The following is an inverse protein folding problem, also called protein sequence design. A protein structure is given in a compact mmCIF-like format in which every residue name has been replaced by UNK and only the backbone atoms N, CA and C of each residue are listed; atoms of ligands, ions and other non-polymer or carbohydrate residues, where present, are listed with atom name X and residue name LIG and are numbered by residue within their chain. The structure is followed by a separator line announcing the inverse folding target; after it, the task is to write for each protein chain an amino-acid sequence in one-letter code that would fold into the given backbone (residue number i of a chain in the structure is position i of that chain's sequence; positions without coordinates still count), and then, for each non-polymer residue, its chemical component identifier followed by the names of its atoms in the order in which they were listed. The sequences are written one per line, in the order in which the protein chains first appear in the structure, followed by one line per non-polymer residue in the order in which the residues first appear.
data_IF_947824549448
#
_entry.id   IF_947824549448
#
_cell.length_a   1.000
_cell.length_b   1.000
_cell.length_c   1.000
_cell.angle_alpha   90.00
_cell.angle_beta   90.00
_cell.angle_gamma   90.00
#
_symmetry.space_group_name_H-M   'P 1'
#
loop_
_entity.id
_entity.type
_entity.pdbx_description
1 polymer ?
#
# COMPACT_ATOMS: atom_id res chain seq x y z
N UNK A 1 -7.10 7.48 4.32
CA UNK A 1 -6.39 6.36 3.58
C UNK A 1 -6.79 6.47 2.42
N UNK A 2 -8.01 5.01 1.73
CA UNK A 2 -8.52 4.63 0.79
C UNK A 2 -7.81 5.56 -0.07
N UNK A 3 -8.63 6.60 -0.46
CA UNK A 3 -8.52 7.53 -1.54
C UNK A 3 -6.96 7.76 -1.78
N UNK A 4 -5.95 7.51 -0.86
CA UNK A 4 -4.54 8.05 -1.01
C UNK A 4 -4.19 6.87 -1.55
N UNK A 5 -4.31 5.89 -0.77
CA UNK A 5 -3.74 4.28 -1.02
C UNK A 5 -4.03 4.49 -2.64
N UNK A 6 -5.66 4.47 -3.03
CA UNK A 6 -5.59 3.95 -4.60
C UNK A 6 -4.98 4.86 -5.17
N UNK A 7 -4.52 6.68 -4.86
CA UNK A 7 -4.07 7.15 -5.97
C UNK A 7 -2.19 6.66 -6.38
N UNK A 8 -1.56 6.55 -5.03
CA UNK A 8 -0.47 5.68 -4.89
C UNK A 8 -0.35 4.67 -5.38
N UNK A 9 -1.37 3.80 -5.51
CA UNK A 9 -1.13 2.75 -6.55
C UNK A 9 -1.15 2.64 -7.93
N UNK A 10 -2.43 3.57 -8.04
CA UNK A 10 -2.72 3.91 -9.25
C UNK A 10 -1.26 4.52 -10.16
N UNK A 11 -0.66 5.63 -9.62
CA UNK A 11 0.10 6.42 -10.38
C UNK A 11 2.07 5.44 -10.58
N UNK A 12 1.98 4.20 -9.13
CA UNK A 12 2.76 3.31 -9.24
C UNK A 12 2.60 2.07 -10.40
N UNK A 13 1.23 1.62 -10.15
CA UNK A 13 0.90 0.52 -11.70
C UNK A 13 0.85 1.18 -13.06
N UNK A 14 0.38 2.49 -12.95
CA UNK A 14 0.51 3.62 -14.32
C UNK A 14 2.12 3.51 -14.95
N UNK A 15 3.01 3.73 -14.11
CA UNK A 15 4.76 4.32 -14.41
C UNK A 15 5.19 2.46 -14.94
N UNK A 16 5.37 1.98 -13.55
CA UNK A 16 5.90 0.92 -13.28
C UNK A 16 5.29 -0.50 -13.91
N UNK A 17 3.69 -0.48 -13.78
CA UNK A 17 3.24 -1.92 -14.35
C UNK A 17 3.06 -2.81 -13.06
N UNK A 18 1.85 -3.46 -13.07
CA UNK A 18 1.63 -4.02 -11.63
C UNK A 18 2.67 -4.93 -11.26
N UNK A 19 3.29 -5.82 -12.35
CA UNK A 19 4.46 -7.03 -11.70
C UNK A 19 5.25 -6.04 -10.92
N UNK A 20 5.31 -5.04 -11.16
CA UNK A 20 6.50 -4.14 -10.10
C UNK A 20 5.98 -3.47 -8.85
N UNK A 21 4.92 -3.15 -9.12
CA UNK A 21 3.50 -3.00 -7.24
C UNK A 21 3.75 -4.01 -6.37
N UNK A 22 3.69 -5.71 -7.48
CA UNK A 22 3.66 -6.84 -6.51
C UNK A 22 4.98 -6.88 -5.87
N UNK A 23 5.59 -6.70 -7.31
CA UNK A 23 7.14 -7.38 -6.70
C UNK A 23 7.61 -6.20 -5.54
N UNK A 24 7.18 -5.16 -5.11
CA UNK A 24 7.58 -3.70 -3.79
C UNK A 24 6.76 -4.32 -2.73
N UNK A 25 5.50 -5.45 -2.87
CA UNK A 25 4.71 -5.37 -1.60
C UNK A 25 5.44 -6.47 -0.28
N UNK A 26 6.51 -7.58 -0.95
CA UNK A 26 7.22 -8.25 -0.13
C UNK A 26 8.32 -7.60 0.86
N UNK A 27 9.11 -5.71 0.36
CA UNK A 27 9.47 -5.57 0.86
C UNK A 27 9.68 -5.15 1.96
N UNK A 28 9.78 -5.08 3.12
CA UNK A 28 9.48 -4.61 4.53
C UNK A 28 9.56 -3.32 4.58
N UNK A 29 10.34 -2.92 4.45
CA UNK A 29 10.81 -1.16 4.30
C UNK A 29 10.12 0.05 2.94
N UNK A 30 9.58 -0.97 2.17
CA UNK A 30 8.63 -0.38 1.11
C UNK A 30 7.58 -0.59 1.57
N UNK A 31 7.24 -1.65 2.22
CA UNK A 31 5.70 -2.26 2.66
C UNK A 31 5.37 -1.29 4.02
N UNK A 32 6.57 -1.11 5.09
CA UNK A 32 6.03 -0.39 6.17
C UNK A 32 6.10 1.07 6.07
N UNK A 33 6.74 1.96 4.79
CA UNK A 33 7.48 3.05 4.27
C UNK A 33 5.74 3.48 3.74
N UNK A 34 5.26 2.45 3.02
CA UNK A 34 3.85 2.54 2.27
C UNK A 34 2.64 3.06 3.33
N UNK A 35 2.57 2.05 4.55
CA UNK A 35 2.19 1.92 5.58
C UNK A 35 2.18 3.40 6.27
N UNK A 36 3.25 4.19 6.40
CA UNK A 36 3.78 5.03 7.17
C UNK A 36 2.93 6.56 6.36
N UNK A 37 3.13 6.79 5.04
CA UNK A 37 2.50 7.68 3.94
C UNK A 37 0.94 7.50 3.91
N UNK A 38 0.10 6.29 4.57
CA UNK A 38 -0.99 6.39 4.44
C UNK A 38 -1.83 6.61 5.80
N UNK A 39 -0.97 7.03 6.75
CA UNK A 39 -1.11 7.09 8.35
C UNK A 39 -0.90 6.40 9.34
N UNK A 40 0.05 5.26 9.19
CA UNK A 40 0.18 4.25 10.19
C UNK A 40 1.84 5.02 11.41
N UNK A 41 1.90 4.60 12.16
CA UNK A 41 2.72 4.41 12.72
C UNK A 41 4.17 3.63 12.70
N UNK A 42 5.54 3.86 12.92
CA UNK A 42 6.48 2.85 12.22
C UNK A 42 6.66 1.78 13.08
N UNK A 43 5.83 2.05 14.41
CA UNK A 43 5.81 0.65 15.24
C UNK A 43 4.29 -0.18 15.49
N UNK A 44 3.46 0.31 14.71
CA UNK A 44 2.46 -0.45 15.21
C UNK A 44 1.90 -1.62 14.63
N UNK A 45 1.63 -2.44 15.40
CA UNK A 45 1.81 -4.45 15.41
C UNK A 45 0.81 -4.72 14.08
N UNK A 46 -0.43 -3.23 13.79
CA UNK A 46 -1.68 -3.61 12.97
C UNK A 46 -1.09 -3.27 11.69
N UNK A 47 -0.26 -2.75 10.99
CA UNK A 47 0.37 -2.25 9.70
C UNK A 47 -0.03 -3.15 8.48
N UNK A 48 0.50 -4.72 8.67
CA UNK A 48 -0.07 -5.47 7.95
C UNK A 48 -1.76 -5.62 7.50
N UNK A 49 -2.38 -5.78 8.57
CA UNK A 49 -4.03 -6.05 8.25
C UNK A 49 -4.50 -5.23 8.11
N UNK A 50 -4.19 -3.47 7.76
CA UNK A 50 -5.08 -2.37 8.13
C UNK A 50 -4.63 -2.16 6.53
N UNK A 51 -3.14 -2.07 5.83
CA UNK A 51 -2.63 -1.53 4.74
C UNK A 51 -3.42 -2.63 3.71
N UNK A 52 -3.15 -3.86 4.09
CA UNK A 52 -3.92 -5.10 3.41
C UNK A 52 -5.17 -4.90 2.92
N UNK A 53 -5.64 -4.68 3.93
CA UNK A 53 -7.16 -4.41 4.19
C UNK A 53 -7.37 -3.14 3.51
N UNK A 54 -7.37 -2.09 3.50
CA UNK A 54 -7.06 -0.93 2.80
C UNK A 54 -6.95 -1.37 1.06
N UNK A 55 -6.08 -2.32 0.74
CA UNK A 55 -5.81 -2.45 -0.76
C UNK A 55 -6.73 -3.04 -1.32
N UNK A 56 -7.20 -4.13 -0.65
CA UNK A 56 -8.44 -5.15 -0.62
C UNK A 56 -9.61 -4.49 -0.63
N UNK A 57 -9.61 -3.39 -0.05
CA UNK A 57 -10.91 -2.01 -0.42
C UNK A 57 -11.10 -1.33 -1.81
N UNK A 58 -10.22 -1.13 -2.07
CA UNK A 58 -9.98 -0.37 -3.66
C UNK A 58 -10.61 -1.16 -4.71
N UNK A 59 -10.24 -2.78 -4.25
CA UNK A 59 -10.71 -3.83 -5.59
C UNK A 59 -12.48 -3.42 -6.07
N UNK A 60 -12.95 -3.48 -4.66
CA UNK A 60 -14.64 -3.12 -4.78
C UNK A 60 -15.17 -1.65 -4.91
N UNK A 61 -14.22 -0.51 -5.09
CA UNK A 61 -14.12 1.02 -5.23
C UNK A 61 -14.37 1.54 -6.60
#
# INVERSE_FOLDING_TARGET
MKKLAFSISKILIEQHGTKEFLERMPDPFWFQSFGCVLGFDWHSSGLTTVVTGVLKTLYYS
#
